data_IF_403437774356
#
_entry.id   IF_403437774356
#
_cell.length_a   1.000
_cell.length_b   1.000
_cell.length_c   1.000
_cell.angle_alpha   90.00
_cell.angle_beta   90.00
_cell.angle_gamma   90.00
#
_symmetry.space_group_name_H-M   'P 1'
#
loop_
_entity.id
_entity.type
_entity.pdbx_description
1 polymer ?
#
# COMPACT_ATOMS: atom_id res chain seq x y z
N UNK A 1 -18.48 5.41 -0.90
CA UNK A 1 -17.03 5.79 -1.18
C UNK A 1 -16.75 4.98 -2.63
N UNK A 2 -16.07 5.21 -3.72
CA UNK A 2 -15.59 4.33 -4.91
C UNK A 2 -14.31 3.90 -4.56
N UNK A 3 -14.30 2.73 -4.62
CA UNK A 3 -12.68 2.62 -4.51
C UNK A 3 -11.86 1.85 -5.69
N UNK A 4 -10.86 2.12 -6.28
CA UNK A 4 -9.98 1.21 -7.18
C UNK A 4 -9.42 0.98 -6.51
N UNK A 5 -8.36 -0.17 -6.90
CA UNK A 5 -7.50 -0.58 -6.28
C UNK A 5 -6.30 -0.99 -7.67
N UNK A 6 -5.34 -0.77 -7.41
CA UNK A 6 -4.44 -1.51 -8.60
C UNK A 6 -3.26 -1.99 -7.87
N UNK A 7 -2.85 -2.77 -8.33
CA UNK A 7 -1.73 -4.11 -7.96
C UNK A 7 -0.45 -3.58 -9.23
N UNK A 8 0.83 -3.38 -8.14
CA UNK A 8 1.93 -2.95 -8.99
C UNK A 8 2.82 -3.97 -8.77
N UNK A 9 2.95 -4.89 -9.97
CA UNK A 9 3.27 -6.26 -9.98
C UNK A 9 4.87 -5.71 -10.78
N UNK A 10 5.80 -6.46 -9.62
CA UNK A 10 6.92 -6.30 -10.97
C UNK A 10 7.56 -7.56 -10.56
N UNK A 11 7.02 -8.44 -10.12
CA UNK A 11 7.08 -9.58 -9.97
C UNK A 11 7.73 -10.07 -11.81
N UNK A 12 8.65 -11.11 -11.69
CA UNK A 12 9.51 -12.03 -13.38
C UNK A 12 8.96 -13.05 -13.20
N UNK A 13 9.19 -13.74 -12.01
CA UNK A 13 8.60 -15.12 -11.20
C UNK A 13 7.57 -15.89 -11.69
N UNK A 14 7.42 -16.83 -12.77
CA UNK A 14 5.97 -17.39 -13.24
C UNK A 14 5.06 -17.52 -12.16
N UNK A 15 5.31 -18.33 -10.42
CA UNK A 15 4.28 -18.48 -9.74
C UNK A 15 3.95 -17.42 -8.94
N UNK A 16 4.83 -16.65 -9.05
CA UNK A 16 4.70 -15.18 -8.30
C UNK A 16 3.56 -14.70 -9.07
N UNK A 17 3.92 -14.49 -10.26
CA UNK A 17 2.69 -13.75 -11.41
C UNK A 17 1.05 -14.54 -11.14
N UNK A 18 1.50 -15.64 -11.79
CA UNK A 18 0.03 -16.87 -11.05
C UNK A 18 -1.03 -15.99 -10.01
N UNK A 19 0.06 -15.86 -9.12
CA UNK A 19 -0.53 -16.04 -7.28
C UNK A 19 -1.10 -14.92 -6.93
N UNK A 20 -0.44 -13.28 -8.13
CA UNK A 20 -1.09 -12.02 -8.08
C UNK A 20 -2.36 -12.17 -8.87
N UNK A 21 -2.12 -12.98 -9.99
CA UNK A 21 -3.34 -12.89 -10.67
C UNK A 21 -4.48 -13.71 -9.84
N UNK A 22 -4.13 -15.00 -9.70
CA UNK A 22 -5.52 -15.68 -8.61
C UNK A 22 -5.75 -14.75 -7.50
N UNK A 23 -5.04 -14.10 -7.24
CA UNK A 23 -5.88 -13.27 -6.07
C UNK A 23 -6.83 -12.43 -6.60
N UNK A 24 -6.28 -10.97 -8.08
CA UNK A 24 -6.70 -10.22 -7.95
C UNK A 24 -8.59 -10.49 -8.44
N UNK A 25 -8.23 -11.89 -9.69
CA UNK A 25 -9.10 -12.20 -9.94
C UNK A 25 -10.44 -12.85 -9.02
N UNK A 26 -9.77 -13.35 -7.52
CA UNK A 26 -11.03 -13.78 -7.10
C UNK A 26 -11.61 -12.40 -5.94
N UNK A 27 -10.88 -11.21 -6.00
CA UNK A 27 -11.72 -9.84 -5.33
C UNK A 27 -12.43 -8.95 -6.79
N UNK A 28 -12.00 -9.12 -8.21
CA UNK A 28 -12.39 -9.07 -8.87
C UNK A 28 -13.65 -9.64 -8.83
N UNK A 29 -14.30 -11.29 -8.64
CA UNK A 29 -15.35 -11.65 -8.85
C UNK A 29 -16.05 -11.29 -7.69
N UNK A 30 -15.55 -11.01 -6.54
CA UNK A 30 -16.22 -10.42 -4.91
C UNK A 30 -17.16 -9.17 -5.21
N UNK A 31 -16.87 -8.35 -6.47
CA UNK A 31 -17.17 -7.02 -7.01
C UNK A 31 -16.30 -6.04 -6.74
N UNK A 32 -15.22 -6.19 -6.50
CA UNK A 32 -14.12 -5.11 -6.14
C UNK A 32 -13.32 -4.42 -7.65
N UNK A 33 -13.33 -3.43 -7.98
CA UNK A 33 -12.93 -2.57 -8.55
C UNK A 33 -11.62 -2.63 -8.20
N UNK A 34 -10.46 -4.05 -9.23
CA UNK A 34 -9.41 -4.24 -8.96
C UNK A 34 -8.57 -4.45 -10.22
N UNK A 35 -7.29 -4.28 -10.56
CA UNK A 35 -6.34 -4.49 -11.54
C UNK A 35 -4.86 -5.12 -11.36
N UNK A 36 -4.21 -6.12 -11.90
CA UNK A 36 -2.62 -5.96 -11.70
C UNK A 36 -2.00 -4.80 -12.91
N UNK A 37 -1.03 -4.33 -12.83
CA UNK A 37 -0.42 -3.15 -13.39
C UNK A 37 0.75 -4.07 -13.38
N UNK A 38 1.62 -3.95 -14.76
CA UNK A 38 2.76 -4.48 -14.60
C UNK A 38 3.55 -3.94 -15.38
N UNK A 39 4.87 -3.16 -15.66
CA UNK A 39 5.46 -1.97 -16.07
C UNK A 39 6.39 -3.53 -17.43
N UNK A 40 6.21 -2.91 -18.71
CA UNK A 40 7.62 -3.43 -19.15
C UNK A 40 9.25 -3.61 -19.07
N UNK A 41 9.52 -2.28 -18.05
CA UNK A 41 10.77 -2.00 -17.75
C UNK A 41 11.03 -1.77 -16.31
N UNK A 42 11.76 -2.34 -15.58
CA UNK A 42 11.92 -1.92 -14.36
C UNK A 42 12.85 -0.87 -13.64
N UNK A 43 12.81 0.49 -14.50
CA UNK A 43 13.38 0.94 -14.29
C UNK A 43 13.12 2.07 -12.53
N UNK A 44 13.67 3.09 -11.92
CA UNK A 44 13.45 3.98 -10.35
C UNK A 44 12.22 3.47 -9.79
N UNK A 45 12.45 1.73 -9.75
CA UNK A 45 12.40 1.14 -8.43
C UNK A 45 10.92 0.80 -8.11
N UNK A 46 10.47 1.43 -6.86
CA UNK A 46 9.01 1.90 -6.42
C UNK A 46 8.20 3.20 -6.87
N UNK A 47 9.08 4.20 -6.57
CA UNK A 47 8.40 5.29 -7.46
C UNK A 47 8.15 5.42 -8.93
N UNK A 48 8.64 4.53 -10.11
CA UNK A 48 8.55 4.02 -11.28
C UNK A 48 7.65 3.29 -11.56
N UNK A 49 7.79 2.54 -10.69
CA UNK A 49 6.31 1.22 -10.74
C UNK A 49 5.30 2.32 -10.46
N UNK A 50 4.85 3.07 -8.79
CA UNK A 50 4.20 4.06 -8.90
C UNK A 50 4.01 5.33 -10.11
N UNK A 51 4.90 5.71 -10.76
CA UNK A 51 4.63 6.38 -12.30
C UNK A 51 4.18 5.80 -13.40
N UNK A 52 4.16 4.35 -13.56
CA UNK A 52 3.26 3.88 -14.06
C UNK A 52 2.13 3.57 -13.99
N UNK A 53 2.15 3.40 -12.81
CA UNK A 53 0.54 2.51 -12.58
C UNK A 53 -0.36 4.04 -12.57
N UNK A 54 0.01 5.01 -12.21
CA UNK A 54 -0.55 6.54 -12.33
C UNK A 54 -0.83 6.91 -13.89
N UNK A 55 0.05 6.03 -14.72
CA UNK A 55 -0.84 6.65 -16.54
C UNK A 55 -2.20 5.55 -16.46
N UNK A 56 -2.61 4.83 -15.55
CA UNK A 56 -3.70 3.99 -15.91
C UNK A 56 -4.68 4.28 -15.00
N UNK A 57 -4.59 5.59 -14.14
CA UNK A 57 -5.45 6.23 -13.16
C UNK A 57 -6.13 6.97 -14.32
N UNK A 58 -7.65 6.80 -13.99
CA UNK A 58 -8.20 8.13 -15.06
C UNK A 58 -8.99 9.29 -14.08
N UNK A 59 -9.30 9.14 -12.34
CA UNK A 59 -9.94 10.07 -11.85
C UNK A 59 -10.17 10.09 -10.45
N UNK A 60 -9.51 9.63 -10.27
CA UNK A 60 -9.21 9.84 -8.41
C UNK A 60 -8.84 11.08 -7.51
N UNK A 61 -9.88 11.22 -6.43
CA UNK A 61 -9.74 12.51 -6.10
C UNK A 61 -8.33 12.32 -5.14
N UNK A 62 -7.86 11.00 -4.66
CA UNK A 62 -6.92 10.53 -3.76
C UNK A 62 -6.61 9.32 -3.92
N UNK A 63 -5.07 9.56 -3.51
CA UNK A 63 -4.27 8.35 -3.50
C UNK A 63 -3.85 7.69 -2.16
N UNK A 64 -3.91 6.46 -2.45
CA UNK A 64 -3.47 5.36 -1.20
C UNK A 64 -2.04 4.62 -1.44
N UNK A 65 -1.19 4.83 -0.95
CA UNK A 65 -0.39 3.71 -1.12
C UNK A 65 -0.13 2.68 -0.36
N UNK A 66 -0.07 1.66 -0.22
CA UNK A 66 0.44 0.65 0.68
C UNK A 66 1.35 -0.80 0.08
N UNK A 67 2.58 -0.56 0.95
CA UNK A 67 3.78 -2.02 0.45
C UNK A 67 2.82 -2.99 1.00
N UNK A 68 3.37 -4.14 -0.39
CA UNK A 68 2.52 -5.27 -0.52
C UNK A 68 2.55 -6.73 0.81
N UNK A 69 3.39 -5.28 2.09
CA UNK A 69 3.01 -6.35 3.24
C UNK A 69 2.30 -5.67 4.31
N UNK A 70 1.66 -4.49 4.02
CA UNK A 70 1.19 -3.75 4.70
C UNK A 70 -0.31 -4.32 4.92
N UNK A 71 -0.78 -4.12 6.31
CA UNK A 71 -1.89 -4.39 6.69
C UNK A 71 -2.68 -3.50 6.93
N UNK A 72 -3.27 -2.62 6.74
CA UNK A 72 -3.97 -1.48 7.16
C UNK A 72 -5.38 -1.75 7.83
N UNK A 73 -5.86 -1.31 9.03
CA UNK A 73 -7.08 -1.48 9.57
C UNK A 73 -8.44 -0.84 8.58
N UNK A 74 -9.26 -1.89 9.46
CA UNK A 74 -10.48 -1.67 8.01
C UNK A 74 -11.28 -0.19 8.18
N UNK A 75 -11.10 0.45 8.92
CA UNK A 75 -11.46 1.93 9.14
C UNK A 75 -10.17 2.79 8.69
N UNK A 76 -8.99 2.85 7.95
CA UNK A 76 -8.18 3.15 7.63
C UNK A 76 -8.56 4.80 6.77
N UNK A 77 -9.03 4.38 5.64
CA UNK A 77 -9.74 5.54 5.06
C UNK A 77 -10.50 6.50 5.72
N UNK A 78 -11.50 5.90 6.53
CA UNK A 78 -12.31 6.72 6.93
C UNK A 78 -11.53 7.67 8.17
N UNK A 79 -10.54 6.88 9.31
CA UNK A 79 -9.80 8.22 9.53
C UNK A 79 -8.73 8.57 8.69
N UNK A 80 -8.20 8.26 7.74
CA UNK A 80 -7.30 8.95 6.93
C UNK A 80 -7.95 10.49 6.02
N UNK A 81 -8.62 9.95 4.93
CA UNK A 81 -9.60 10.59 3.79
C UNK A 81 -10.25 11.96 4.25
N UNK A 82 -10.48 12.17 5.45
CA UNK A 82 -11.35 13.21 5.72
C UNK A 82 -10.21 14.36 6.59
N UNK A 83 -9.20 14.47 6.88
CA UNK A 83 -8.39 15.08 7.12
C UNK A 83 -7.39 15.97 5.67
N UNK A 84 -7.62 15.26 4.90
CA UNK A 84 -7.68 15.73 3.40
C UNK A 84 -8.40 16.39 2.95
N UNK A 85 -9.68 16.23 2.94
CA UNK A 85 -11.08 16.83 2.55
C UNK A 85 -11.31 18.83 3.18
N UNK A 86 -10.97 18.35 4.43
CA UNK A 86 -10.96 19.29 5.54
C UNK A 86 -10.00 20.40 5.81
N UNK A 87 -8.70 20.48 5.07
CA UNK A 87 -7.69 21.47 5.26
C UNK A 87 -6.97 21.16 3.42
N UNK A 88 -7.40 22.17 3.06
CA UNK A 88 -6.82 22.10 1.28
C UNK A 88 -5.46 22.69 1.66
N UNK A 89 -4.66 22.70 3.22
CA UNK A 89 -3.45 23.15 2.97
C UNK A 89 -2.58 21.80 3.21
N UNK A 90 -3.08 20.61 3.62
CA UNK A 90 -2.59 19.18 3.79
C UNK A 90 -2.12 18.41 2.32
N UNK A 91 -1.63 18.04 2.36
CA UNK A 91 -1.08 17.33 0.85
C UNK A 91 -0.62 16.33 1.29
N UNK A 92 -0.37 15.30 2.03
CA UNK A 92 -0.59 14.06 2.58
C UNK A 92 -0.99 13.65 4.19
N UNK A 93 -1.35 12.70 3.89
CA UNK A 93 -1.36 11.36 5.94
C UNK A 93 -0.78 10.49 5.49
N UNK A 94 0.52 10.58 7.01
CA UNK A 94 1.46 9.33 6.91
C UNK A 94 0.75 8.63 8.52
N UNK A 95 -0.04 7.63 7.79
CA UNK A 95 0.07 6.34 8.89
C UNK A 95 1.43 5.76 9.35
N UNK A 96 1.66 5.43 10.96
CA UNK A 96 2.56 4.67 11.45
C UNK A 96 2.80 3.13 10.87
N UNK A 97 3.91 3.03 10.73
CA UNK A 97 4.09 1.28 10.70
C UNK A 97 4.22 0.26 11.86
N UNK A 98 3.48 -0.26 12.00
CA UNK A 98 3.50 -1.39 12.70
C UNK A 98 4.15 -2.81 12.47
N UNK A 99 4.42 -3.42 13.59
CA UNK A 99 5.10 -4.68 13.23
C UNK A 99 4.06 -6.19 13.22
N UNK A 100 3.96 -6.56 12.11
CA UNK A 100 2.79 -8.09 12.76
C UNK A 100 3.43 -9.00 12.92
N UNK A 101 4.74 -9.45 12.82
CA UNK A 101 5.60 -10.59 13.55
C UNK A 101 6.45 -10.59 15.07
N UNK A 102 5.79 -9.11 15.27
CA UNK A 102 6.94 -9.01 16.84
C UNK A 102 6.81 -9.47 18.06
N UNK A 103 5.93 -10.66 17.90
CA UNK A 103 5.80 -11.54 19.18
C UNK A 103 6.27 -12.88 18.58
N UNK A 104 6.53 -13.19 17.02
CA UNK A 104 6.81 -14.32 16.90
C UNK A 104 8.35 -14.84 16.86
N UNK A 105 9.30 -14.20 17.88
CA UNK A 105 10.42 -14.39 18.28
C UNK A 105 11.30 -13.21 19.03
N UNK A 106 12.26 -13.53 19.82
CA UNK A 106 12.71 -12.59 21.20
C UNK A 106 13.51 -11.60 20.53
N UNK A 107 14.12 -11.96 18.98
CA UNK A 107 14.70 -11.05 18.28
C UNK A 107 13.79 -10.06 17.52
N UNK A 108 12.22 -10.68 17.10
CA UNK A 108 11.56 -9.81 16.06
C UNK A 108 10.99 -8.72 17.01
N UNK A 109 10.70 -8.99 18.93
CA UNK A 109 10.33 -8.05 19.60
C UNK A 109 11.05 -7.23 19.93
N UNK A 110 12.87 -7.39 20.03
CA UNK A 110 13.72 -6.49 20.07
C UNK A 110 13.53 -5.22 19.20
N UNK A 111 13.55 -6.00 17.78
CA UNK A 111 13.53 -5.09 16.29
C UNK A 111 12.40 -4.20 16.68
N UNK A 112 11.08 -4.85 17.12
CA UNK A 112 9.66 -3.75 17.44
C UNK A 112 10.38 -2.57 18.14
N UNK A 113 10.61 -2.81 19.25
CA UNK A 113 11.31 -2.05 20.60
C UNK A 113 11.87 -1.25 19.87
N UNK A 114 13.07 -1.12 19.27
CA UNK A 114 14.07 -0.09 18.47
C UNK A 114 13.66 1.03 17.76
N UNK A 115 12.85 -0.17 16.69
CA UNK A 115 12.19 0.53 15.95
C UNK A 115 11.18 1.41 15.96
N UNK A 116 10.21 1.21 17.07
CA UNK A 116 9.18 2.23 18.03
C UNK A 116 9.83 3.07 18.72
N UNK A 117 10.98 3.06 19.26
CA UNK A 117 12.13 4.08 19.39
C UNK A 117 12.28 5.43 18.41
N UNK A 118 12.86 4.66 17.46
CA UNK A 118 13.25 5.72 16.54
C UNK A 118 12.05 6.39 15.62
N UNK A 119 11.15 5.56 15.40
CA UNK A 119 9.83 6.15 14.93
C UNK A 119 9.11 7.64 16.33
N UNK A 120 9.25 6.80 17.20
CA UNK A 120 8.91 8.03 18.04
C UNK A 120 9.97 9.57 17.72
N UNK A 121 11.05 9.35 17.61
CA UNK A 121 12.01 10.37 17.50
C UNK A 121 11.43 11.33 15.94
N UNK A 122 11.48 10.33 15.19
CA UNK A 122 11.05 11.42 13.82
C UNK A 122 10.06 11.67 13.55
N UNK A 123 8.63 11.21 14.20
CA UNK A 123 7.42 11.49 13.96
C UNK A 123 6.73 12.59 14.81
N UNK A 124 7.62 12.73 15.71
CA UNK A 124 7.22 14.36 16.73
C UNK A 124 7.36 15.55 15.99
#
# INVERSE_FOLDING_TARGET
MRLFVQVLDDSTDERAIALVDQCVDKWSRNGIQIDTIRRPIREGFKAGSMQHGMTFMTNAAYIVIFDADFLPTADFLLQTVPTLIQDPLVAFVQARWTFTNAKESFLTRMQEIWLNFHHKCEQE
#
